data_IF_448295160410
#
_entry.id   IF_448295160410
#
_cell.length_a   1.000
_cell.length_b   1.000
_cell.length_c   1.000
_cell.angle_alpha   90.00
_cell.angle_beta   90.00
_cell.angle_gamma   90.00
#
_symmetry.space_group_name_H-M   'P 1'
#
loop_
_entity.id
_entity.type
_entity.pdbx_description
1 polymer ?
#
# COMPACT_ATOMS: atom_id res chain seq x y z
N UNK A 1 6.80 6.49 -4.82
CA UNK A 1 6.31 6.45 -3.84
C UNK A 1 4.73 6.47 -4.60
N UNK A 2 3.41 5.64 -4.26
CA UNK A 2 2.25 6.10 -5.05
C UNK A 2 1.28 5.84 -3.70
N UNK A 3 0.51 6.59 -3.47
CA UNK A 3 -0.76 7.00 -2.46
C UNK A 3 -2.52 6.21 -3.40
N UNK A 4 -2.53 5.62 -2.84
CA UNK A 4 -3.74 5.56 -2.69
C UNK A 4 -5.14 5.32 -1.67
N UNK A 5 -6.07 6.26 -2.31
CA UNK A 5 -7.36 6.85 -1.57
C UNK A 5 -9.07 5.21 -1.86
N UNK A 6 -8.69 4.44 -1.03
CA UNK A 6 -9.71 3.73 -1.30
C UNK A 6 -11.25 4.52 -0.28
N UNK A 7 -12.25 4.28 -0.64
CA UNK A 7 -13.49 4.62 0.06
C UNK A 7 -13.69 3.81 1.35
N UNK A 8 -14.30 4.53 2.73
CA UNK A 8 -14.33 3.22 3.34
C UNK A 8 -15.34 2.41 3.61
N UNK A 9 -16.62 2.76 2.58
CA UNK A 9 -17.45 2.05 2.27
C UNK A 9 -17.37 0.63 1.52
N UNK A 10 -15.83 0.42 1.08
CA UNK A 10 -15.42 -0.74 0.42
C UNK A 10 -15.33 -1.89 1.59
N UNK A 11 -15.94 -3.21 1.31
CA UNK A 11 -15.98 -4.20 2.45
C UNK A 11 -14.61 -5.09 2.60
N UNK A 12 -13.70 -4.24 3.15
CA UNK A 12 -12.26 -5.35 3.98
C UNK A 12 -12.60 -6.41 5.04
N UNK A 13 -12.46 -7.10 4.86
CA UNK A 13 -12.06 -7.65 6.31
C UNK A 13 -10.76 -8.02 7.14
N UNK A 14 -11.12 -8.25 8.27
CA UNK A 14 -10.94 -7.57 9.39
C UNK A 14 -9.76 -6.40 9.35
N UNK A 15 -10.43 -4.91 8.91
CA UNK A 15 -10.53 -3.53 8.43
C UNK A 15 -9.29 -3.30 9.73
N UNK A 16 -9.71 -3.47 10.89
CA UNK A 16 -8.79 -2.84 12.28
C UNK A 16 -7.66 -3.12 12.39
N UNK A 17 -7.32 -4.76 11.47
CA UNK A 17 -5.99 -4.91 11.77
C UNK A 17 -4.94 -4.55 10.63
N UNK A 18 -5.96 -4.02 9.63
CA UNK A 18 -4.80 -3.45 8.51
C UNK A 18 -5.14 -1.88 8.46
N UNK A 19 -5.47 -1.12 8.88
CA UNK A 19 -6.32 -0.03 8.63
C UNK A 19 -6.20 0.27 10.26
N UNK A 20 -5.47 0.86 10.89
CA UNK A 20 -5.58 1.33 12.11
C UNK A 20 -6.29 2.71 11.97
N UNK A 21 -7.45 2.94 12.92
CA UNK A 21 -8.13 4.48 12.87
C UNK A 21 -7.19 5.27 13.64
N UNK A 22 -6.94 6.58 12.55
CA UNK A 22 -5.95 7.20 12.64
C UNK A 22 -4.56 7.63 12.86
N UNK A 23 -3.63 6.37 12.56
CA UNK A 23 -2.75 5.47 12.91
C UNK A 23 -2.06 5.55 11.78
N UNK A 24 -1.01 5.51 11.63
CA UNK A 24 0.08 4.73 10.25
C UNK A 24 0.20 3.58 10.93
N UNK A 25 0.11 2.68 10.05
CA UNK A 25 0.84 0.86 9.97
C UNK A 25 2.07 0.70 8.86
N UNK A 26 3.17 0.98 8.87
CA UNK A 26 4.03 0.69 7.92
C UNK A 26 4.28 -0.82 7.92
N UNK A 27 4.29 -1.78 7.12
CA UNK A 27 5.01 -3.01 6.87
C UNK A 27 6.15 -2.80 5.97
N UNK A 28 7.05 -3.83 6.03
CA UNK A 28 7.91 -4.30 4.69
C UNK A 28 7.76 -5.41 4.50
N UNK A 29 7.28 -5.64 3.32
CA UNK A 29 6.31 -7.02 2.36
C UNK A 29 7.73 -8.14 2.68
N UNK A 30 7.38 -8.94 2.23
CA UNK A 30 8.26 -10.15 2.69
C UNK A 30 8.66 -10.81 0.84
N UNK A 31 9.21 -11.75 1.13
CA UNK A 31 9.53 -12.26 -0.62
C UNK A 31 8.60 -12.74 -1.21
N UNK A 32 7.41 -13.60 -0.27
CA UNK A 32 6.55 -14.30 -0.74
C UNK A 32 5.82 -13.50 -1.20
N UNK A 33 5.22 -12.15 -0.62
CA UNK A 33 4.23 -11.28 -0.77
C UNK A 33 4.74 -10.59 -2.10
N UNK A 34 5.86 -10.32 -2.50
CA UNK A 34 6.98 -9.78 -3.89
C UNK A 34 6.35 -10.69 -4.63
N UNK A 35 6.80 -12.25 -4.51
CA UNK A 35 6.83 -12.93 -5.54
C UNK A 35 5.70 -13.12 -5.85
N UNK A 36 4.05 -13.62 -4.95
CA UNK A 36 2.80 -13.42 -5.44
C UNK A 36 1.93 -12.46 -6.00
N UNK A 37 2.58 -10.85 -5.63
CA UNK A 37 2.19 -9.54 -6.35
C UNK A 37 2.71 -8.79 -7.11
N UNK A 38 4.23 -9.49 -8.16
CA UNK A 38 4.85 -8.93 -8.57
C UNK A 38 4.43 -8.49 -9.84
N UNK A 39 3.70 -8.71 -10.40
CA UNK A 39 3.04 -8.07 -11.58
C UNK A 39 2.49 -6.37 -11.38
N UNK A 40 1.11 -6.98 -9.98
CA UNK A 40 0.65 -5.75 -9.57
C UNK A 40 1.27 -4.37 -9.30
N UNK A 41 2.47 -4.83 -8.51
CA UNK A 41 3.65 -3.72 -7.96
C UNK A 41 4.26 -3.42 -9.05
N UNK A 42 4.67 -3.91 -9.94
CA UNK A 42 5.43 -3.74 -11.49
C UNK A 42 4.38 -2.57 -11.72
N UNK A 43 3.56 -2.57 -11.87
CA UNK A 43 1.95 -2.05 -12.60
C UNK A 43 2.76 -0.54 -11.98
N UNK A 44 2.31 -0.79 -10.29
CA UNK A 44 2.38 0.31 -9.85
C UNK A 44 3.99 1.63 -9.34
N UNK A 45 4.98 0.15 -9.52
CA UNK A 45 6.36 0.93 -9.84
C UNK A 45 6.79 1.82 -11.44
N UNK A 46 6.06 1.66 -12.33
CA UNK A 46 5.92 2.27 -13.18
C UNK A 46 5.53 3.39 -13.66
N UNK A 47 4.39 3.28 -12.77
CA UNK A 47 3.39 4.91 -12.13
C UNK A 47 4.31 5.99 -11.54
N UNK A 48 5.36 5.23 -10.72
CA UNK A 48 6.10 6.14 -10.03
C UNK A 48 6.84 6.94 -10.76
N UNK A 49 7.42 6.86 -11.63
CA UNK A 49 8.25 7.49 -13.18
C UNK A 49 9.62 7.44 -12.53
N UNK A 50 9.81 6.62 -11.47
CA UNK A 50 11.51 6.34 -11.48
C UNK A 50 12.20 5.87 -12.28
N UNK A 51 13.28 6.96 -12.00
CA UNK A 51 14.80 5.99 -12.65
C UNK A 51 15.66 4.99 -12.45
N UNK A 52 14.65 4.42 -11.28
CA UNK A 52 15.64 2.89 -11.33
C UNK A 52 15.12 1.82 -11.89
N UNK A 53 15.69 0.85 -13.04
CA UNK A 53 15.75 -0.20 -13.30
C UNK A 53 14.68 -1.11 -12.62
N UNK A 54 14.80 -1.36 -11.55
CA UNK A 54 13.98 -2.54 -10.76
C UNK A 54 14.10 -1.81 -9.02
N UNK A 55 13.17 -2.41 -8.25
CA UNK A 55 12.85 -2.38 -7.04
C UNK A 55 13.41 -3.57 -6.13
N UNK A 56 14.22 -3.90 -4.69
CA UNK A 56 14.33 -4.69 -3.91
C UNK A 56 13.18 -4.71 -2.42
N UNK A 57 13.17 -3.93 -2.23
CA UNK A 57 12.28 -3.60 -0.95
C UNK A 57 10.53 -2.92 -1.51
N UNK A 58 9.34 -3.43 -0.47
CA UNK A 58 8.16 -2.61 -0.85
C UNK A 58 8.00 -2.28 0.21
N UNK A 59 7.81 -1.37 0.71
CA UNK A 59 6.66 -0.51 2.12
C UNK A 59 5.44 -0.17 1.53
N UNK A 60 4.77 -1.10 2.34
CA UNK A 60 2.95 -0.54 2.36
C UNK A 60 2.88 0.30 3.60
N UNK A 61 2.21 1.46 3.66
CA UNK A 61 1.92 2.18 5.06
C UNK A 61 0.44 2.27 4.68
N UNK A 62 -0.43 2.01 6.32
CA UNK A 62 -1.86 1.86 5.85
C UNK A 62 -2.49 2.26 6.95
N UNK A 63 -3.75 3.04 6.31
CA UNK A 63 -4.78 4.28 7.65
C UNK A 63 -6.04 3.95 7.63
N UNK A 64 -6.70 3.89 8.38
CA UNK A 64 -8.71 4.49 8.26
C UNK A 64 -8.49 6.15 8.75
N UNK A 65 -8.89 6.83 7.74
CA UNK A 65 -8.70 7.92 7.99
C UNK A 65 -10.58 8.63 8.29
N UNK A 66 -11.18 8.31 8.87
CA UNK A 66 -12.67 8.31 9.00
C UNK A 66 -13.49 9.89 8.68
N UNK A 67 -12.63 10.73 8.64
CA UNK A 67 -12.99 12.12 8.35
C UNK A 67 -13.26 12.53 7.33
N UNK A 68 -12.30 12.09 5.68
CA UNK A 68 -11.91 12.08 4.85
C UNK A 68 -12.85 10.66 4.39
N UNK A 69 -13.74 9.66 5.27
CA UNK A 69 -14.31 8.40 4.43
C UNK A 69 -13.38 6.96 3.43
N UNK A 70 -12.10 7.36 4.11
CA UNK A 70 -10.69 6.74 3.64
C UNK A 70 -10.26 5.92 3.87
N UNK A 71 -9.61 4.28 3.73
CA UNK A 71 -8.44 3.46 3.75
C UNK A 71 -7.37 4.22 2.86
N UNK A 72 -6.12 4.56 3.79
CA UNK A 72 -5.16 5.18 2.69
C UNK A 72 -4.35 3.93 2.44
N UNK A 73 -3.73 3.64 1.58
CA UNK A 73 -3.03 2.81 0.82
C UNK A 73 -1.72 3.18 0.14
N UNK A 74 -0.19 3.51 1.00
CA UNK A 74 1.08 4.34 0.39
C UNK A 74 1.57 2.80 0.19
N UNK A 75 2.43 2.69 -1.10
CA UNK A 75 3.38 2.03 -1.81
C UNK A 75 4.28 2.64 -1.84
N UNK A 76 5.92 1.96 -1.10
CA UNK A 76 7.07 3.01 -1.12
C UNK A 76 7.96 1.60 -2.01
N UNK A 77 8.76 2.45 -2.90
CA UNK A 77 9.36 1.44 -3.46
C UNK A 77 10.94 1.74 -3.39
N UNK A 78 11.66 0.72 -2.99
CA UNK A 78 13.09 0.87 -2.45
C UNK A 78 14.15 0.42 -3.37
#
# INVERSE_FOLDING_TARGET
MIAVGVPDSVTVANADLYFPVNHLQVNLMNEDFLAKNGDLLNDFFDLTSSSKLDYQQVWITTSHIPSEHTYLVEISFE
#
